data_IF_879002118282
#
_entry.id   IF_879002118282
#
_cell.length_a   1.000
_cell.length_b   1.000
_cell.length_c   1.000
_cell.angle_alpha   90.00
_cell.angle_beta   90.00
_cell.angle_gamma   90.00
#
_symmetry.space_group_name_H-M   'P 1'
#
loop_
_entity.id
_entity.type
_entity.pdbx_description
1 polymer ?
#
# COMPACT_ATOMS: atom_id res chain seq x y z
N UNK A 1 5.84 16.08 -0.50
CA UNK A 1 4.76 16.09 -1.09
C UNK A 1 3.58 16.32 0.07
N UNK A 2 2.73 17.00 0.00
CA UNK A 2 1.83 17.36 1.51
C UNK A 2 0.81 17.57 0.40
N UNK A 3 -0.32 16.34 0.76
CA UNK A 3 -2.11 16.58 0.31
C UNK A 3 -2.91 17.11 1.28
N UNK A 4 -4.07 17.88 1.65
CA UNK A 4 -4.87 18.55 2.05
C UNK A 4 -5.55 16.98 2.07
N UNK A 5 -6.66 16.77 3.49
CA UNK A 5 -7.42 15.89 3.41
C UNK A 5 -8.27 16.13 2.24
N UNK A 6 -8.89 16.98 1.54
CA UNK A 6 -9.78 17.05 0.40
C UNK A 6 -9.00 16.36 -0.81
N UNK A 7 -7.65 16.75 -0.90
CA UNK A 7 -6.93 16.40 -1.96
C UNK A 7 -6.98 14.78 -1.83
N UNK A 8 -6.87 14.13 -1.00
CA UNK A 8 -6.74 12.94 -0.63
C UNK A 8 -8.27 11.77 -0.71
N UNK A 9 -8.97 12.42 -0.98
CA UNK A 9 -10.51 11.81 -1.33
C UNK A 9 -11.26 12.77 -2.55
N UNK A 10 -11.96 11.55 -3.35
CA UNK A 10 -12.41 11.90 -4.39
C UNK A 10 -13.58 12.25 -4.08
N UNK A 11 -14.14 13.51 -4.82
CA UNK A 11 -15.24 14.16 -4.06
C UNK A 11 -16.69 13.87 -3.85
N UNK A 12 -17.08 12.50 -4.33
CA UNK A 12 -17.85 12.10 -4.30
C UNK A 12 -18.35 10.19 -4.30
N UNK A 13 -19.49 10.14 -3.45
CA UNK A 13 -20.10 8.53 -4.08
C UNK A 13 -19.52 7.57 -3.58
N UNK A 14 -18.02 7.36 -3.10
CA UNK A 14 -16.97 6.17 -3.14
C UNK A 14 -16.70 5.87 -1.67
N UNK A 15 -16.23 4.96 -0.76
CA UNK A 15 -15.57 4.50 0.32
C UNK A 15 -14.33 5.22 0.24
N UNK A 16 -14.33 5.95 1.19
CA UNK A 16 -12.65 7.27 0.93
C UNK A 16 -12.09 6.35 1.64
N UNK A 17 -10.94 5.84 0.32
CA UNK A 17 -10.29 5.14 1.02
C UNK A 17 -8.73 6.23 -0.27
N UNK A 18 -7.66 6.72 0.44
CA UNK A 18 -6.87 7.26 -0.27
C UNK A 18 -5.37 6.52 -1.05
N UNK A 19 -5.23 6.68 -2.05
CA UNK A 19 -4.19 6.02 -2.83
C UNK A 19 -2.59 7.08 -2.53
N UNK A 20 -2.40 6.23 -1.42
CA UNK A 20 -0.92 6.54 -0.90
C UNK A 20 0.10 6.52 -1.29
N UNK A 21 0.86 5.74 -2.74
CA UNK A 21 1.84 5.40 -3.50
C UNK A 21 1.49 4.51 -4.83
N UNK A 22 2.56 4.45 -5.48
CA UNK A 22 2.77 3.33 -6.30
C UNK A 22 4.24 2.93 -6.39
N UNK A 23 4.13 1.61 -6.67
CA UNK A 23 5.90 0.91 -6.43
C UNK A 23 5.98 0.24 -7.85
N UNK A 24 7.14 -0.17 -7.93
CA UNK A 24 7.59 -1.13 -9.18
C UNK A 24 8.81 -2.20 -8.71
N UNK A 25 8.25 -2.91 -8.63
CA UNK A 25 8.94 -4.34 -7.67
C UNK A 25 9.47 -5.00 -8.97
N UNK A 26 11.50 -4.43 -9.25
CA UNK A 26 12.36 -4.83 -10.50
C UNK A 26 12.92 -6.14 -9.68
N UNK A 27 13.27 -7.41 -9.73
CA UNK A 27 13.74 -8.21 -9.32
C UNK A 27 15.37 -8.28 -10.04
N UNK A 28 15.35 -7.52 -10.93
CA UNK A 28 17.03 -7.26 -11.20
C UNK A 28 18.06 -6.33 -9.89
N UNK A 29 16.82 -5.35 -9.50
CA UNK A 29 17.27 -4.46 -8.79
C UNK A 29 17.36 -5.04 -6.65
N UNK A 30 17.45 -6.36 -6.52
CA UNK A 30 17.99 -6.67 -5.39
C UNK A 30 19.06 -6.79 -4.99
N UNK A 31 19.52 -6.46 -4.27
CA UNK A 31 21.11 -6.71 -3.66
C UNK A 31 21.55 -8.06 -3.41
N UNK A 32 20.96 -9.13 -2.61
CA UNK A 32 21.25 -10.58 -2.45
C UNK A 32 20.67 -10.98 -3.53
N UNK A 33 21.08 -11.82 -4.79
CA UNK A 33 20.90 -12.17 -6.19
C UNK A 33 20.67 -13.34 -5.83
N UNK A 34 20.83 -13.92 -4.56
CA UNK A 34 20.43 -15.46 -4.51
C UNK A 34 19.20 -15.42 -3.83
N UNK A 35 18.46 -14.33 -3.29
CA UNK A 35 17.40 -13.77 -2.47
C UNK A 35 16.39 -14.07 -3.73
N UNK A 36 15.27 -14.75 -3.44
CA UNK A 36 14.14 -14.48 -4.38
C UNK A 36 13.14 -13.57 -4.06
N UNK A 37 13.23 -12.56 -2.99
CA UNK A 37 11.82 -11.84 -2.60
C UNK A 37 12.73 -10.50 -2.89
N UNK A 38 12.10 -9.34 -2.91
CA UNK A 38 12.07 -7.72 -2.89
C UNK A 38 11.76 -7.56 -1.70
N UNK A 39 12.19 -6.40 -0.83
CA UNK A 39 11.97 -5.86 0.62
C UNK A 39 11.90 -4.81 0.24
N UNK A 40 10.46 -3.65 0.75
CA UNK A 40 10.18 -1.83 0.99
C UNK A 40 10.31 -2.17 1.78
N UNK A 41 10.62 -0.90 2.42
CA UNK A 41 9.83 -0.23 3.73
C UNK A 41 8.70 0.95 3.31
N UNK A 42 7.74 1.19 4.33
CA UNK A 42 6.79 2.27 4.25
C UNK A 42 6.52 3.14 5.26
N UNK A 43 6.83 4.35 5.99
CA UNK A 43 6.92 5.19 6.43
C UNK A 43 5.96 5.93 6.70
N UNK A 44 4.74 5.39 7.69
CA UNK A 44 3.44 5.80 7.74
C UNK A 44 3.06 6.80 8.55
N UNK A 45 2.75 7.82 8.81
CA UNK A 45 2.27 9.25 9.14
C UNK A 45 1.47 9.72 9.42
N UNK A 46 0.81 9.82 10.31
CA UNK A 46 -0.62 10.25 10.68
C UNK A 46 -0.47 11.25 11.65
N UNK A 47 -1.05 12.71 11.34
CA UNK A 47 -0.97 14.23 12.48
C UNK A 47 -1.77 14.57 12.47
N UNK A 48 -2.36 15.31 13.70
CA UNK A 48 -3.67 15.78 13.42
C UNK A 48 -2.86 17.58 13.18
N UNK A 49 -3.69 18.11 11.89
CA UNK A 49 -3.70 19.55 11.77
C UNK A 49 -3.72 20.80 12.89
N UNK A 50 -2.63 21.23 12.69
CA UNK A 50 -2.41 22.58 13.63
C UNK A 50 -4.01 23.41 13.44
N UNK A 51 -4.91 23.86 14.65
CA UNK A 51 -6.34 24.76 14.05
C UNK A 51 -5.52 25.90 14.28
N UNK A 52 -6.40 26.46 13.43
CA UNK A 52 -6.50 28.47 14.29
C UNK A 52 -8.01 28.64 14.27
N UNK A 53 -8.15 28.73 15.50
CA UNK A 53 -9.22 29.10 16.11
C UNK A 53 -9.88 31.23 15.66
N UNK A 54 -10.71 31.00 14.88
CA UNK A 54 -10.90 32.48 14.52
C UNK A 54 -9.55 33.28 13.65
N UNK A 55 -8.76 32.67 13.15
CA UNK A 55 -7.85 33.78 12.14
C UNK A 55 -7.10 34.30 12.94
N UNK A 56 -7.05 34.23 14.14
CA UNK A 56 -5.61 34.87 15.54
C UNK A 56 -4.76 33.59 15.14
N UNK A 57 -3.89 33.44 14.74
CA UNK A 57 -3.03 32.47 15.36
C UNK A 57 -2.57 32.90 16.87
N UNK A 58 -3.06 32.11 18.07
CA UNK A 58 -3.19 31.80 19.41
C UNK A 58 -1.61 31.97 19.73
N UNK A 59 -0.95 32.90 19.72
CA UNK A 59 0.65 32.90 20.05
C UNK A 59 1.10 31.89 21.61
N UNK A 60 -0.41 31.95 22.32
CA UNK A 60 -0.51 31.13 23.68
C UNK A 60 -0.75 29.79 23.64
N UNK A 61 -1.16 29.33 22.64
CA UNK A 61 -1.41 28.03 22.57
C UNK A 61 -1.25 27.40 21.47
N UNK A 62 0.19 27.86 21.02
CA UNK A 62 0.79 26.87 19.86
C UNK A 62 1.02 25.15 20.11
N UNK A 63 -0.10 24.31 20.36
CA UNK A 63 0.50 22.62 20.47
C UNK A 63 0.77 22.50 18.85
N UNK A 64 1.89 22.22 19.30
CA UNK A 64 2.59 21.41 17.96
C UNK A 64 1.52 20.02 17.57
N UNK A 65 1.00 19.75 16.39
CA UNK A 65 0.03 18.70 15.74
C UNK A 65 0.69 17.40 16.35
N UNK A 66 -0.13 16.67 16.97
CA UNK A 66 0.08 15.70 17.91
C UNK A 66 0.44 14.74 16.68
N UNK A 67 1.17 13.55 16.95
CA UNK A 67 1.38 12.44 15.95
C UNK A 67 0.12 10.98 16.49
N UNK A 68 -1.03 11.04 15.65
CA UNK A 68 -1.68 10.18 15.66
C UNK A 68 -1.53 8.32 15.47
N UNK A 69 -0.57 8.57 14.32
CA UNK A 69 0.24 7.18 14.04
C UNK A 69 1.40 7.90 13.54
N UNK A 70 2.56 7.24 13.84
CA UNK A 70 3.94 6.64 12.53
C UNK A 70 4.90 5.30 13.70
N UNK A 71 4.68 5.05 12.23
CA UNK A 71 4.84 3.62 11.92
C UNK A 71 5.72 3.13 10.81
N UNK A 72 6.84 2.83 11.09
CA UNK A 72 7.15 1.97 9.70
C UNK A 72 6.87 0.80 9.34
N UNK A 73 6.74 0.07 7.98
CA UNK A 73 5.83 -1.38 7.77
C UNK A 73 7.26 -1.72 7.07
N UNK A 74 7.32 -2.76 7.14
CA UNK A 74 8.35 -3.76 6.16
C UNK A 74 7.54 -4.43 5.35
N UNK A 75 7.48 -4.48 4.35
CA UNK A 75 7.25 -5.58 3.03
C UNK A 75 7.89 -6.22 2.11
N UNK A 76 7.99 -7.71 2.81
CA UNK A 76 8.63 -8.78 1.47
C UNK A 76 8.00 -9.22 0.70
N UNK A 77 7.71 -9.17 -0.75
CA UNK A 77 7.13 -9.73 -1.83
C UNK A 77 8.16 -10.69 -2.08
N UNK A 78 7.63 -12.47 -2.23
CA UNK A 78 8.12 -13.05 -2.71
C UNK A 78 7.65 -13.77 -4.23
N UNK A 79 7.89 -13.50 -5.56
CA UNK A 79 6.78 -13.81 -6.79
C UNK A 79 6.90 -15.44 -6.31
N UNK A 80 5.70 -15.88 -7.61
CA UNK A 80 5.76 -17.59 -7.60
C UNK A 80 6.66 -17.71 -8.17
N UNK A 81 6.98 -19.03 -8.32
CA UNK A 81 8.05 -19.97 -9.42
C UNK A 81 7.63 -19.45 -10.87
N UNK A 82 9.01 -19.41 -11.43
CA UNK A 82 8.50 -19.44 -13.26
C UNK A 82 7.75 -20.74 -13.45
N UNK A 83 8.33 -22.04 -12.76
CA UNK A 83 8.04 -22.96 -12.97
C UNK A 83 6.46 -23.73 -12.54
N UNK A 84 5.94 -22.76 -11.79
CA UNK A 84 4.34 -23.23 -11.11
C UNK A 84 3.51 -22.20 -11.24
N UNK A 85 3.02 -22.09 -12.33
CA UNK A 85 1.44 -21.06 -13.22
C UNK A 85 0.55 -21.03 -12.36
N UNK A 86 -0.24 -19.97 -11.82
CA UNK A 86 -1.17 -20.23 -11.17
C UNK A 86 -0.66 -20.55 -9.93
N UNK A 87 0.17 -19.91 -9.25
CA UNK A 87 0.96 -19.48 -7.58
C UNK A 87 0.47 -18.12 -7.62
N UNK A 88 0.51 -18.14 -6.60
CA UNK A 88 0.27 -15.95 -6.30
C UNK A 88 1.54 -15.85 -5.84
N UNK A 89 1.96 -14.81 -5.73
CA UNK A 89 2.89 -14.25 -4.53
C UNK A 89 2.70 -14.29 -3.11
N UNK A 90 3.35 -14.50 -2.74
CA UNK A 90 4.08 -14.58 -1.03
C UNK A 90 4.39 -12.98 -0.29
N UNK A 91 3.63 -12.97 -0.05
CA UNK A 91 3.79 -11.30 0.69
C UNK A 91 3.94 -11.53 2.51
N UNK A 92 4.76 -11.13 3.14
CA UNK A 92 4.86 -10.91 3.97
C UNK A 92 4.81 -9.12 4.77
N UNK A 93 4.80 -9.04 5.73
CA UNK A 93 5.16 -7.97 6.63
C UNK A 93 5.50 -7.71 7.92
N UNK A 94 5.55 -6.67 8.91
CA UNK A 94 6.09 -6.60 10.05
C UNK A 94 5.52 -4.82 10.33
N UNK A 95 5.53 -4.37 11.30
CA UNK A 95 5.46 -3.39 11.85
C UNK A 95 7.06 -2.98 12.50
N UNK A 96 7.87 -2.03 12.36
CA UNK A 96 9.34 -1.96 12.45
C UNK A 96 9.41 -1.69 14.34
N UNK A 97 8.95 -2.86 14.93
CA UNK A 97 9.19 -2.57 16.69
C UNK A 97 9.81 -3.63 17.05
N UNK A 98 10.15 -3.11 18.64
CA UNK A 98 10.96 -3.86 19.28
C UNK A 98 11.24 -5.80 18.94
N UNK A 99 11.94 -6.09 18.29
CA UNK A 99 11.91 -7.31 18.26
C UNK A 99 11.48 -8.03 16.58
N UNK A 100 11.07 -6.71 15.51
CA UNK A 100 11.11 -7.14 14.46
C UNK A 100 11.77 -5.87 13.29
N UNK A 101 12.94 -5.67 13.70
CA UNK A 101 13.74 -4.81 12.94
C UNK A 101 13.89 -5.27 11.71
N UNK A 102 13.81 -4.41 10.74
CA UNK A 102 14.20 -4.61 9.65
C UNK A 102 13.55 -5.91 8.74
N UNK A 103 12.62 -6.71 9.13
CA UNK A 103 12.32 -8.15 9.08
C UNK A 103 10.70 -8.05 8.73
N UNK A 104 10.40 -8.57 7.59
CA UNK A 104 9.08 -8.91 7.43
C UNK A 104 8.75 -10.66 8.45
N UNK A 105 7.69 -10.56 9.63
CA UNK A 105 7.47 -11.60 9.87
C UNK A 105 6.12 -12.49 9.51
N UNK A 106 5.16 -11.80 9.24
CA UNK A 106 3.74 -11.83 9.52
C UNK A 106 3.23 -12.36 7.88
N UNK A 107 2.74 -13.62 7.58
CA UNK A 107 2.75 -13.76 6.78
C UNK A 107 0.92 -13.43 5.68
N UNK A 108 1.15 -12.42 4.94
CA UNK A 108 -0.75 -12.31 4.53
C UNK A 108 -0.82 -13.15 4.08
N UNK A 109 -2.44 -13.30 4.02
CA UNK A 109 -3.28 -14.22 2.57
C UNK A 109 -3.69 -13.28 1.50
N UNK A 110 -3.90 -13.63 0.63
CA UNK A 110 -4.53 -13.01 -0.55
C UNK A 110 -6.20 -12.82 0.34
N UNK A 111 -6.56 -11.60 -0.67
CA UNK A 111 -7.77 -11.38 0.14
C UNK A 111 -8.48 -11.65 -1.52
N UNK A 112 -9.70 -12.74 -1.75
CA UNK A 112 -10.55 -13.13 -2.47
C UNK A 112 -11.76 -11.93 -2.43
N UNK A 113 -11.77 -10.90 -1.92
CA UNK A 113 -13.36 -10.17 -1.96
C UNK A 113 -12.65 -9.35 -3.15
N UNK A 114 -14.05 -8.74 -3.58
CA UNK A 114 -13.55 -7.70 -4.96
C UNK A 114 -12.85 -6.29 -5.05
N UNK A 115 -12.12 -6.23 -5.37
CA UNK A 115 -11.19 -5.02 -5.38
C UNK A 115 -12.04 -3.65 -5.58
N UNK A 116 -13.16 -3.65 -6.07
CA UNK A 116 -14.13 -2.85 -6.34
C UNK A 116 -14.38 -2.00 -6.05
N UNK A 117 -14.13 -1.63 -4.64
CA UNK A 117 -14.49 -0.59 -3.51
C UNK A 117 -13.72 0.65 -3.52
N UNK A 118 -13.63 1.25 -4.97
CA UNK A 118 -12.99 2.20 -5.07
C UNK A 118 -12.12 3.25 -5.20
N UNK A 119 -11.33 3.36 -6.38
CA UNK A 119 -10.00 4.71 -6.89
C UNK A 119 -8.71 3.98 -6.86
N UNK A 120 -8.86 2.85 -6.85
CA UNK A 120 -7.50 1.89 -7.81
C UNK A 120 -7.94 1.43 -9.28
N UNK A 121 -9.24 0.91 -9.27
CA UNK A 121 -9.19 0.12 -10.43
C UNK A 121 -9.24 1.06 -12.05
N UNK A 122 -8.00 0.84 -12.27
CA UNK A 122 -7.56 0.94 -14.16
C UNK A 122 -8.31 -0.72 -14.65
N UNK A 123 -9.21 -0.82 -15.80
CA UNK A 123 -10.21 -2.35 -15.74
C UNK A 123 -9.55 -3.41 -16.63
N UNK A 124 -8.73 -3.87 -15.27
CA UNK A 124 -8.16 -5.50 -15.46
C UNK A 124 -8.14 -6.11 -14.60
N UNK A 125 -9.46 -6.83 -14.37
CA UNK A 125 -9.75 -7.59 -13.14
C UNK A 125 -9.01 -8.71 -12.69
N UNK A 126 -8.06 -9.78 -13.70
CA UNK A 126 -8.27 -10.93 -14.17
C UNK A 126 -7.07 -11.46 -13.46
N UNK A 127 -6.06 -10.46 -13.22
CA UNK A 127 -4.62 -10.55 -12.52
C UNK A 127 -4.31 -9.77 -10.79
N UNK A 128 -5.26 -9.09 -10.57
CA UNK A 128 -5.03 -8.20 -9.68
C UNK A 128 -5.22 -9.05 -7.77
N UNK A 129 -4.35 -8.96 -7.38
CA UNK A 129 -4.19 -9.31 -6.20
C UNK A 129 -4.18 -8.53 -4.98
N UNK A 130 -5.43 -8.56 -4.03
CA UNK A 130 -5.23 -7.33 -3.00
C UNK A 130 -5.03 -8.54 -1.59
N UNK A 131 -3.77 -7.52 -0.60
CA UNK A 131 -3.82 -7.43 0.69
C UNK A 131 -3.58 -6.53 1.78
N UNK A 132 -3.99 -7.04 2.72
CA UNK A 132 -4.53 -6.04 3.79
C UNK A 132 -3.42 -6.25 5.18
N UNK A 133 -3.22 -4.83 5.65
CA UNK A 133 -2.36 -4.91 6.74
C UNK A 133 -3.36 -4.26 7.16
N UNK A 134 -3.31 -4.52 9.02
CA UNK A 134 -4.51 -4.27 10.05
C UNK A 134 -3.14 -2.71 10.52
N UNK A 135 -3.51 -1.72 10.98
CA UNK A 135 -3.10 -0.24 11.30
C UNK A 135 -3.99 -0.53 13.08
N UNK A 136 -3.36 -0.21 13.69
CA UNK A 136 -4.17 0.25 14.77
C UNK A 136 -2.85 1.15 15.86
N UNK A 137 -3.21 1.96 16.46
CA UNK A 137 -2.50 2.67 17.69
C UNK A 137 -3.16 2.44 19.05
N UNK A 138 -1.56 2.35 19.88
CA UNK A 138 -2.46 2.04 21.48
C UNK A 138 -2.91 3.11 22.18
N UNK A 139 -2.55 3.70 21.55
CA UNK A 139 -3.32 5.94 21.95
C UNK A 139 -4.17 6.55 21.77
N UNK A 140 -4.84 7.07 22.65
CA UNK A 140 -6.25 7.75 22.29
C UNK A 140 -6.05 8.89 22.51
N UNK A 141 -6.07 10.25 21.51
CA UNK A 141 -7.01 10.31 20.10
C UNK A 141 -5.83 8.88 19.60
N UNK A 142 -5.92 8.13 18.50
CA UNK A 142 -5.36 7.39 17.64
C UNK A 142 -5.77 7.09 16.58
N UNK A 143 -5.27 6.55 15.45
CA UNK A 143 -5.63 5.74 13.90
C UNK A 143 -6.12 4.59 14.07
N UNK A 144 -7.32 4.16 14.08
CA UNK A 144 -7.21 2.73 13.10
C UNK A 144 -8.19 2.51 12.00
N UNK A 145 -7.22 1.29 10.98
CA UNK A 145 -7.26 1.50 9.42
C UNK A 145 -6.63 0.28 8.96
N UNK A 146 -6.71 0.28 7.96
CA UNK A 146 -6.25 -1.26 7.35
C UNK A 146 -5.53 -0.92 6.27
N UNK A 147 -4.21 -0.52 5.96
CA UNK A 147 -3.17 -0.52 4.19
C UNK A 147 -4.04 -1.29 3.51
N UNK A 148 -3.87 -0.94 2.33
CA UNK A 148 -4.43 -1.64 0.90
C UNK A 148 -3.57 -2.25 0.21
N UNK A 149 -2.88 -3.09 0.06
CA UNK A 149 -1.42 -3.47 -1.09
C UNK A 149 -2.45 -3.73 -2.25
N UNK A 150 -2.48 -3.21 -3.19
CA UNK A 150 -2.95 -4.12 -4.82
C UNK A 150 -1.91 -4.27 -5.64
N UNK A 151 -1.67 -5.94 -5.74
CA UNK A 151 -0.42 -6.15 -6.32
C UNK A 151 -0.82 -6.32 -7.99
N UNK A 152 -0.44 -6.11 -9.12
CA UNK A 152 -0.82 -6.23 -10.57
C UNK A 152 0.62 -6.43 -11.23
N UNK A 153 0.44 -7.43 -12.45
CA UNK A 153 1.29 -7.73 -13.56
C UNK A 153 1.99 -6.24 -13.77
N UNK A 154 2.87 -5.84 -14.35
CA UNK A 154 3.93 -4.46 -15.07
C UNK A 154 3.73 -5.56 -16.58
N UNK A 155 2.67 -4.12 -17.67
CA UNK A 155 3.12 -4.74 -18.71
C UNK A 155 2.34 -5.76 -19.18
N UNK A 156 1.67 -6.04 -19.95
CA UNK A 156 1.19 -7.20 -20.49
C UNK A 156 1.45 -7.22 -22.12
N UNK A 157 2.42 -7.78 -22.85
CA UNK A 157 2.39 -8.23 -24.00
C UNK A 157 0.90 -8.42 -24.48
N UNK A 158 0.52 -7.40 -25.22
CA UNK A 158 -0.82 -7.47 -25.80
C UNK A 158 -0.29 -8.61 -27.12
N UNK A 159 -0.54 -10.26 -26.94
CA UNK A 159 -0.40 -10.94 -28.19
C UNK A 159 -1.66 -10.54 -29.25
N UNK A 160 -1.03 -9.85 -29.55
CA UNK A 160 -2.12 -9.33 -31.20
C UNK A 160 -2.14 -11.16 -31.69
N UNK A 161 -3.03 -11.23 -31.88
CA UNK A 161 -3.61 -12.46 -32.49
C UNK A 161 -3.69 -11.95 -33.87
N UNK A 162 -2.37 -12.55 -34.48
CA UNK A 162 -2.43 -12.09 -35.64
C UNK A 162 -3.36 -12.85 -36.96
N UNK A 163 -4.54 -12.23 -37.11
CA UNK A 163 -5.53 -12.88 -38.14
C UNK A 163 -4.66 -13.47 -39.22
N UNK A 164 -5.13 -14.58 -39.88
CA UNK A 164 -4.33 -15.57 -40.54
C UNK A 164 -5.57 -15.13 -41.20
N UNK A 165 -5.53 -14.06 -42.41
CA UNK A 165 -5.80 -14.10 -43.71
C UNK A 165 -4.77 -15.29 -44.56
N UNK A 166 -5.38 -16.79 -44.66
CA UNK A 166 -5.35 -17.01 -45.75
C UNK A 166 -6.36 -17.96 -46.08
N UNK A 167 -6.81 -18.65 -47.08
CA UNK A 167 -7.57 -19.55 -47.30
C UNK A 167 -8.86 -19.23 -48.27
#
# INVERSE_FOLDING_TARGET
MFRTFDDMFPKAGHRRSPHLFSVFLALHGRVKKSSRSLGFAIDLKVRVPDYEVDGILWADRHYEGTTLFDKTIIVEATPPPKNKPGRDYRVRYSLNDKGNLNRATKRLKRDDSSVWDSAAADNDETDTVLFRIPLASSSVPGLKGTLRLLCRPWNRERTEVRGSEDG
#
